data_IF_992096971405
#
_entry.id   IF_992096971405
#
_cell.length_a   1.000
_cell.length_b   1.000
_cell.length_c   1.000
_cell.angle_alpha   90.00
_cell.angle_beta   90.00
_cell.angle_gamma   90.00
#
_symmetry.space_group_name_H-M   'P 1'
#
loop_
_entity.id
_entity.type
_entity.pdbx_description
1 polymer ?
#
# COMPACT_ATOMS: atom_id res chain seq x y z
N UNK A 1 25.50 31.36 18.75
CA UNK A 1 26.18 32.37 17.93
C UNK A 1 24.95 32.59 16.86
N UNK A 2 23.25 31.81 16.58
CA UNK A 2 22.72 32.37 15.38
C UNK A 2 21.48 33.22 16.12
N UNK A 3 21.75 33.67 17.32
CA UNK A 3 20.48 34.18 18.04
C UNK A 3 21.49 35.82 18.13
N UNK A 4 22.54 35.48 18.09
CA UNK A 4 22.68 37.03 18.80
C UNK A 4 22.46 38.02 17.17
N UNK A 5 23.49 37.74 16.34
CA UNK A 5 23.53 38.34 14.82
C UNK A 5 22.44 38.31 13.55
N UNK A 6 21.29 38.24 14.32
CA UNK A 6 20.02 38.19 13.56
C UNK A 6 19.80 37.73 12.33
N UNK A 7 21.17 36.52 11.86
CA UNK A 7 20.76 35.75 10.82
C UNK A 7 19.88 35.50 10.38
N UNK A 8 19.18 35.37 9.43
CA UNK A 8 17.63 34.24 8.87
C UNK A 8 18.10 32.92 8.65
N UNK A 9 17.71 32.13 9.63
CA UNK A 9 18.01 30.68 9.91
C UNK A 9 17.33 29.81 9.06
N UNK A 10 16.04 30.50 8.24
CA UNK A 10 15.61 29.81 6.71
C UNK A 10 15.08 30.69 5.70
N UNK A 11 15.60 30.99 5.10
CA UNK A 11 14.79 31.13 3.75
C UNK A 11 13.24 30.54 3.21
N UNK A 12 12.13 30.51 3.92
CA UNK A 12 11.38 29.77 3.22
C UNK A 12 10.75 30.47 1.56
N UNK A 13 11.53 29.59 0.87
CA UNK A 13 11.58 30.29 -0.78
C UNK A 13 10.37 29.60 -1.23
N UNK A 14 9.37 28.45 0.03
CA UNK A 14 8.23 28.19 -1.24
C UNK A 14 6.88 28.24 -0.48
N UNK A 15 5.48 28.75 -0.61
CA UNK A 15 4.44 28.59 0.21
C UNK A 15 4.02 26.77 -0.29
N UNK A 16 3.66 25.85 1.01
CA UNK A 16 2.98 25.13 0.86
C UNK A 16 1.35 24.94 1.15
N UNK A 17 0.49 24.32 -0.25
CA UNK A 17 -0.84 24.91 0.14
C UNK A 17 -1.06 23.24 0.49
N UNK A 18 -1.98 22.87 1.39
CA UNK A 18 -2.45 21.20 1.49
C UNK A 18 -3.67 21.42 0.33
N UNK A 19 -3.56 19.90 0.01
CA UNK A 19 -4.62 19.02 -0.74
C UNK A 19 -5.64 18.36 -0.11
N UNK A 20 -6.64 18.50 -0.01
CA UNK A 20 -7.88 17.37 0.34
C UNK A 20 -7.41 16.36 -0.63
N UNK A 21 -7.72 14.83 0.06
CA UNK A 21 -7.53 13.72 -0.70
C UNK A 21 -8.43 12.95 0.79
N UNK A 22 -9.67 12.62 0.06
CA UNK A 22 -10.63 12.06 0.55
C UNK A 22 -11.59 10.96 -0.71
N UNK A 23 -12.00 9.87 -0.08
CA UNK A 23 -12.81 9.31 -1.03
C UNK A 23 -14.45 10.12 -1.38
N UNK A 24 -15.27 9.26 -2.12
CA UNK A 24 -16.69 10.18 -2.71
C UNK A 24 -17.21 10.29 -1.10
N UNK A 25 -18.23 11.51 -1.00
CA UNK A 25 -18.51 11.78 0.74
C UNK A 25 -17.60 11.42 2.05
N UNK A 26 -16.84 11.09 2.00
CA UNK A 26 -15.55 10.69 3.07
C UNK A 26 -14.83 11.85 3.42
N UNK A 27 -15.57 13.30 3.28
CA UNK A 27 -14.60 14.52 3.63
C UNK A 27 -14.47 14.90 4.77
N UNK A 28 -13.43 15.33 5.19
CA UNK A 28 -12.98 15.59 6.90
C UNK A 28 -13.90 16.77 6.75
N UNK A 29 -14.88 16.93 8.47
CA UNK A 29 -15.46 17.64 9.12
C UNK A 29 -14.96 18.17 10.38
N UNK A 30 -14.21 19.53 11.01
CA UNK A 30 -13.91 19.57 11.51
C UNK A 30 -15.36 20.20 12.72
N UNK A 31 -15.58 19.97 13.71
CA UNK A 31 -16.48 20.48 14.41
C UNK A 31 -16.11 20.92 15.90
N UNK A 32 -17.51 21.87 16.56
CA UNK A 32 -17.20 22.07 18.18
C UNK A 32 -17.99 20.71 18.76
N UNK A 33 -17.64 20.01 19.94
CA UNK A 33 -18.87 19.22 20.79
C UNK A 33 -19.93 19.98 20.50
N UNK A 34 -21.43 19.27 20.02
CA UNK A 34 -22.78 19.85 20.57
C UNK A 34 -22.74 20.31 18.96
N UNK A 35 -22.57 20.92 18.13
CA UNK A 35 -22.37 21.67 16.83
C UNK A 35 -22.21 20.25 15.72
N UNK A 36 -22.31 19.37 16.03
CA UNK A 36 -22.06 18.38 14.71
C UNK A 36 -22.98 18.50 13.62
N UNK A 37 -24.08 18.32 14.12
CA UNK A 37 -25.28 18.59 12.81
C UNK A 37 -25.09 19.89 11.58
N UNK A 38 -25.09 20.98 12.25
CA UNK A 38 -24.71 22.37 11.83
C UNK A 38 -23.21 22.04 11.03
N UNK A 39 -22.26 21.09 11.51
CA UNK A 39 -20.90 21.60 10.75
C UNK A 39 -21.64 20.22 9.47
N UNK A 40 -22.15 19.76 9.68
CA UNK A 40 -22.62 18.81 8.51
C UNK A 40 -22.93 19.58 7.12
N UNK A 41 -24.14 20.25 7.80
CA UNK A 41 -24.88 21.40 6.79
C UNK A 41 -23.59 22.15 6.45
N UNK A 42 -22.97 22.81 7.25
CA UNK A 42 -22.12 23.57 6.52
C UNK A 42 -21.13 22.90 5.53
N UNK A 43 -20.71 21.72 5.66
CA UNK A 43 -19.95 21.10 4.89
C UNK A 43 -20.37 20.68 3.55
N UNK A 44 -21.83 20.62 3.62
CA UNK A 44 -22.26 19.76 2.74
C UNK A 44 -22.58 20.99 1.45
N UNK A 45 -22.38 22.31 1.76
CA UNK A 45 -22.56 23.39 1.50
C UNK A 45 -20.95 23.81 0.42
N UNK A 46 -19.98 23.07 1.31
CA UNK A 46 -18.66 23.68 0.94
C UNK A 46 -17.71 22.79 0.13
N UNK A 47 -17.33 22.95 -0.85
CA UNK A 47 -16.21 22.59 -2.01
C UNK A 47 -14.89 22.38 -0.92
N UNK A 48 -14.37 21.08 -1.45
CA UNK A 48 -12.85 20.89 -0.83
C UNK A 48 -12.31 21.59 -1.68
N UNK A 49 -10.63 21.47 -1.85
CA UNK A 49 -9.75 21.51 -2.47
C UNK A 49 -9.86 20.77 -4.25
N UNK A 50 -9.98 19.50 -3.51
CA UNK A 50 -10.08 18.27 -4.46
C UNK A 50 -11.35 18.58 -5.32
N UNK A 51 -12.85 18.81 -4.53
CA UNK A 51 -14.39 18.58 -5.28
C UNK A 51 -14.10 20.14 -5.82
N UNK A 52 -13.48 21.30 -5.76
CA UNK A 52 -13.31 22.48 -6.61
C UNK A 52 -12.18 22.27 -7.50
N UNK A 53 -11.51 21.56 -7.49
CA UNK A 53 -10.44 21.33 -8.29
C UNK A 53 -11.25 20.71 -9.99
N UNK A 54 -12.22 19.54 -9.44
CA UNK A 54 -13.11 18.91 -10.46
C UNK A 54 -13.88 20.14 -11.15
N UNK A 55 -14.39 20.99 -10.49
CA UNK A 55 -15.19 21.87 -11.31
C UNK A 55 -14.24 22.72 -12.02
N UNK A 56 -13.11 23.53 -11.61
CA UNK A 56 -12.18 24.22 -12.41
C UNK A 56 -11.96 23.56 -13.41
N UNK A 57 -11.39 21.87 -13.69
CA UNK A 57 -11.04 21.55 -14.55
C UNK A 57 -12.17 21.00 -15.73
N UNK A 58 -13.59 21.13 -15.15
CA UNK A 58 -15.04 21.00 -16.42
C UNK A 58 -14.78 22.12 -16.61
N UNK A 59 -14.89 23.25 -16.22
CA UNK A 59 -15.25 24.32 -16.34
C UNK A 59 -14.12 25.41 -17.56
N UNK A 60 -12.86 24.82 -17.46
CA UNK A 60 -11.94 25.61 -17.62
C UNK A 60 -10.96 24.41 -18.61
N UNK A 61 -10.95 24.55 -19.92
CA UNK A 61 -9.90 23.49 -20.64
C UNK A 61 -8.59 24.22 -20.38
N UNK A 62 -7.73 25.16 -19.79
CA UNK A 62 -6.76 25.41 -19.15
C UNK A 62 -6.42 24.54 -17.91
N UNK A 63 -7.10 24.24 -17.28
CA UNK A 63 -6.83 23.69 -15.91
C UNK A 63 -6.53 21.72 -16.45
N UNK A 64 -7.09 21.48 -17.83
CA UNK A 64 -6.90 20.35 -17.90
C UNK A 64 -5.68 19.74 -18.19
N UNK A 65 -4.71 20.11 -18.42
CA UNK A 65 -2.79 20.17 -18.61
C UNK A 65 -2.33 20.02 -17.23
N UNK A 66 -3.36 20.43 -16.42
CA UNK A 66 -2.78 20.64 -15.08
C UNK A 66 -2.77 19.59 -13.88
N UNK A 67 -1.96 18.66 -13.39
CA UNK A 67 -2.17 17.71 -12.48
C UNK A 67 -2.43 18.40 -10.74
N UNK A 68 -2.86 17.64 -9.77
CA UNK A 68 -3.63 18.42 -9.05
C UNK A 68 -2.94 18.76 -8.23
N UNK A 69 -1.68 18.23 -8.03
CA UNK A 69 -0.21 18.82 -6.80
C UNK A 69 -0.51 20.35 -7.43
N UNK A 70 -0.14 20.39 -9.24
CA UNK A 70 0.76 21.67 -9.78
C UNK A 70 -0.65 22.99 -9.59
N UNK A 71 -2.02 22.63 -9.35
CA UNK A 71 -2.85 23.55 -9.49
C UNK A 71 -2.52 24.82 -8.23
N UNK A 72 -1.83 24.86 -7.50
CA UNK A 72 -1.70 26.16 -6.52
C UNK A 72 -0.29 26.76 -7.17
N UNK A 73 0.23 26.47 -8.19
CA UNK A 73 1.16 27.09 -9.20
C UNK A 73 0.35 27.69 -9.83
N UNK A 74 -0.65 27.61 -10.18
CA UNK A 74 -1.46 28.54 -11.48
C UNK A 74 -3.18 29.22 -10.47
N UNK A 75 -3.62 28.57 -9.69
CA UNK A 75 -4.84 29.20 -9.10
C UNK A 75 -4.20 29.22 -7.48
N UNK A 76 -5.23 29.39 -6.82
CA UNK A 76 -5.47 30.46 -5.69
C UNK A 76 -6.64 29.89 -5.32
N UNK A 77 -6.70 29.03 -3.92
CA UNK A 77 -7.74 28.54 -3.20
C UNK A 77 -8.77 29.89 -2.98
N UNK A 78 -9.66 30.56 -3.17
CA UNK A 78 -10.28 31.23 -2.40
C UNK A 78 -11.63 30.01 -0.72
N UNK A 79 -11.00 30.20 -0.06
CA UNK A 79 -11.69 29.73 1.63
C UNK A 79 -13.70 30.46 1.36
N UNK A 80 -12.94 31.56 0.86
CA UNK A 80 -14.95 32.02 1.30
C UNK A 80 -16.01 31.50 0.03
N UNK A 81 -15.39 31.68 -1.05
CA UNK A 81 -16.42 30.66 -1.95
C UNK A 81 -16.01 29.44 -2.25
N UNK A 82 -15.12 29.05 -1.97
CA UNK A 82 -14.57 27.39 -1.76
C UNK A 82 -14.39 26.94 -3.50
N UNK A 83 -13.93 28.06 -4.27
CA UNK A 83 -13.36 27.84 -5.09
C UNK A 83 -11.69 28.55 -5.85
N UNK A 84 -10.93 27.67 -7.05
CA UNK A 84 -10.19 28.25 -7.43
C UNK A 84 -9.99 29.44 -7.99
N UNK A 85 -9.19 30.65 -8.10
CA UNK A 85 -9.00 31.37 -8.72
C UNK A 85 -7.97 31.21 -9.63
N UNK A 86 -8.21 32.30 -10.62
CA UNK A 86 -6.37 31.62 -11.37
C UNK A 86 -5.62 32.94 -10.85
N UNK A 87 -4.52 32.71 -10.25
CA UNK A 87 -3.21 33.57 -9.76
C UNK A 87 -2.59 34.10 -10.80
N UNK A 88 -2.19 35.75 -10.15
CA UNK A 88 -1.72 36.72 -10.87
C UNK A 88 -0.21 36.45 -10.76
N UNK A 89 0.34 36.07 -9.94
CA UNK A 89 1.91 36.63 -9.33
C UNK A 89 2.17 35.24 -8.18
N UNK A 90 3.25 35.33 -8.61
CA UNK A 90 4.45 33.99 -7.38
C UNK A 90 4.11 32.70 -7.60
N UNK A 91 3.68 31.94 -8.56
CA UNK A 91 2.74 30.75 -8.53
C UNK A 91 4.03 29.62 -8.81
N UNK A 92 5.73 30.12 -9.26
CA UNK A 92 6.82 29.35 -9.18
C UNK A 92 7.41 29.25 -7.86
N UNK A 93 7.08 29.76 -6.68
CA UNK A 93 7.29 29.53 -5.47
C UNK A 93 5.76 28.82 -4.34
N UNK A 94 5.06 27.97 -4.62
CA UNK A 94 3.97 27.60 -4.61
C UNK A 94 4.07 25.79 -5.04
N UNK A 95 3.97 25.25 -3.39
CA UNK A 95 4.03 24.24 -3.90
C UNK A 95 2.66 23.28 -3.19
N UNK A 96 1.81 22.41 -4.36
CA UNK A 96 0.72 21.29 -3.73
C UNK A 96 0.99 20.23 -2.64
N UNK A 97 0.89 20.19 -1.80
CA UNK A 97 1.00 19.18 -0.89
C UNK A 97 0.08 18.00 -0.75
N UNK A 98 -0.48 16.95 -1.31
CA UNK A 98 -1.12 16.03 -0.82
C UNK A 98 -0.57 15.33 0.80
N UNK A 99 -1.36 14.95 1.53
CA UNK A 99 -1.08 14.42 3.08
C UNK A 99 -0.46 12.99 2.50
N UNK A 100 0.00 12.56 3.60
CA UNK A 100 0.68 11.15 3.55
C UNK A 100 -0.90 10.40 3.96
N UNK A 101 -0.67 9.26 3.10
CA UNK A 101 -2.32 8.17 3.55
C UNK A 101 -1.69 7.00 4.02
N UNK A 102 -2.02 6.40 5.06
CA UNK A 102 -1.46 5.01 4.99
C UNK A 102 -2.27 4.00 3.84
N UNK A 103 -1.03 3.38 4.03
CA UNK A 103 -1.48 1.76 3.05
C UNK A 103 -2.42 1.57 3.35
N UNK A 104 -3.22 1.09 4.98
CA UNK A 104 -4.15 0.46 5.71
C UNK A 104 -5.50 0.95 5.41
N UNK A 105 -5.30 2.35 4.67
CA UNK A 105 -6.20 3.37 4.35
C UNK A 105 -6.43 2.89 2.74
N UNK A 106 -6.41 1.79 2.27
CA UNK A 106 -5.98 1.15 0.87
C UNK A 106 -6.93 1.88 -0.50
N UNK A 107 -7.74 2.24 -0.57
CA UNK A 107 -8.72 3.01 -1.63
C UNK A 107 -8.25 4.39 -1.45
N UNK A 108 -8.19 5.40 -0.07
CA UNK A 108 -7.68 6.62 -0.48
C UNK A 108 -6.07 7.07 -1.00
N UNK A 109 -5.11 5.89 -0.54
CA UNK A 109 -3.73 5.72 -0.69
C UNK A 109 -3.99 5.62 -2.08
N UNK A 110 -4.90 4.60 -3.13
CA UNK A 110 -4.60 4.26 -4.40
C UNK A 110 -5.19 5.59 -5.16
N UNK A 111 -6.01 6.43 -4.66
CA UNK A 111 -6.88 7.58 -4.67
C UNK A 111 -5.44 8.71 -4.94
N UNK A 112 -4.88 8.63 -4.00
CA UNK A 112 -3.54 9.56 -3.89
C UNK A 112 -2.36 9.33 -4.78
N UNK A 113 -2.21 8.15 -5.22
CA UNK A 113 -1.54 8.10 -6.49
C UNK A 113 -1.94 8.67 -7.51
N UNK A 114 -3.39 8.12 -7.78
CA UNK A 114 -3.61 8.66 -8.90
C UNK A 114 -3.62 10.37 -8.75
N UNK A 115 -3.94 10.68 -8.10
CA UNK A 115 -4.00 12.44 -7.85
C UNK A 115 -2.86 13.11 -7.68
N UNK A 116 -2.06 12.06 -8.21
CA UNK A 116 0.04 12.93 -8.49
C UNK A 116 0.26 12.79 -9.78
N UNK A 117 -0.38 11.91 -10.63
CA UNK A 117 -0.44 11.53 -11.96
C UNK A 117 -1.44 11.88 -13.02
N UNK A 118 -2.83 12.15 -12.61
CA UNK A 118 -3.85 12.16 -13.57
C UNK A 118 -3.80 13.72 -13.61
N UNK A 119 -4.07 14.43 -14.66
CA UNK A 119 -4.48 15.85 -15.20
C UNK A 119 -6.21 15.90 -15.16
N UNK A 120 -6.28 17.16 -14.95
CA UNK A 120 -7.55 17.52 -15.60
C UNK A 120 -9.36 16.85 -15.22
N UNK A 121 -8.72 15.79 -14.22
CA UNK A 121 -10.11 15.13 -13.68
C UNK A 121 -11.10 16.06 -13.52
N UNK A 122 -12.40 15.67 -13.83
CA UNK A 122 -13.24 16.36 -13.52
C UNK A 122 -14.49 15.71 -12.79
N UNK A 123 -14.29 14.26 -11.77
CA UNK A 123 -15.18 14.00 -10.96
C UNK A 123 -13.76 12.66 -10.15
N UNK A 124 -14.51 12.04 -9.13
CA UNK A 124 -13.90 10.65 -9.22
C UNK A 124 -13.93 9.64 -9.90
N UNK A 125 -15.04 9.49 -11.09
CA UNK A 125 -15.72 8.48 -11.70
C UNK A 125 -14.23 8.62 -13.02
N UNK A 126 -13.71 9.72 -13.01
CA UNK A 126 -12.88 10.66 -14.31
C UNK A 126 -11.97 9.76 -14.01
N UNK A 127 -11.30 10.05 -12.41
CA UNK A 127 -9.75 9.27 -11.74
C UNK A 127 -10.04 7.82 -11.77
N UNK A 128 -11.66 7.18 -11.94
CA UNK A 128 -11.24 5.57 -11.80
C UNK A 128 -11.16 5.41 -13.68
N UNK A 129 -11.64 6.19 -14.12
CA UNK A 129 -11.60 5.97 -15.95
C UNK A 129 -10.28 5.64 -16.47
N UNK A 130 -9.76 4.84 -16.64
CA UNK A 130 -8.51 4.71 -17.60
C UNK A 130 -9.01 3.94 -18.98
N UNK A 131 -7.92 4.42 -19.87
CA UNK A 131 -7.89 4.25 -21.37
C UNK A 131 -9.48 3.71 -21.34
N UNK A 132 -10.87 4.70 -21.16
CA UNK A 132 -11.85 4.96 -21.58
C UNK A 132 -12.36 3.42 -20.89
N UNK A 133 -11.72 3.14 -19.94
CA UNK A 133 -12.73 1.99 -19.31
C UNK A 133 -12.70 2.38 -17.54
N UNK A 134 -14.07 2.41 -17.01
CA UNK A 134 -14.16 2.93 -15.58
C UNK A 134 -13.99 1.34 -14.69
N UNK A 135 -13.28 1.72 -13.68
CA UNK A 135 -12.59 0.71 -12.84
C UNK A 135 -13.37 0.81 -11.62
N UNK A 136 -13.68 -0.48 -11.09
CA UNK A 136 -14.48 -0.52 -9.66
C UNK A 136 -13.26 0.21 -8.70
N UNK A 137 -12.18 -0.07 -8.26
CA UNK A 137 -11.80 0.47 -7.30
C UNK A 137 -11.10 1.76 -7.60
N UNK A 138 -9.84 2.39 -6.71
CA UNK A 138 -9.22 3.12 -6.99
C UNK A 138 -7.23 2.31 -7.35
N UNK A 139 -7.15 1.01 -6.41
CA UNK A 139 -6.52 0.15 -7.12
C UNK A 139 -6.57 -0.49 -8.43
N UNK A 140 -7.64 -0.76 -8.64
CA UNK A 140 -7.75 -1.17 -9.74
C UNK A 140 -7.54 -0.03 -11.16
N UNK A 141 -7.88 0.91 -10.92
CA UNK A 141 -7.41 2.30 -11.74
C UNK A 141 -6.23 2.29 -11.43
N UNK A 142 -5.38 1.97 -10.57
CA UNK A 142 -3.84 2.34 -10.32
C UNK A 142 -3.26 1.32 -11.43
N UNK A 143 -3.30 -0.04 -11.01
CA UNK A 143 -3.43 -1.08 -12.03
C UNK A 143 -3.18 -0.88 -13.28
N UNK A 144 -4.57 -0.54 -13.75
CA UNK A 144 -4.69 -0.38 -15.93
C UNK A 144 -3.94 0.93 -15.64
N UNK A 145 -3.53 1.86 -14.89
CA UNK A 145 -2.61 2.64 -15.15
C UNK A 145 -1.31 2.36 -15.22
N UNK A 146 -0.76 1.53 -14.70
CA UNK A 146 0.40 1.30 -15.13
C UNK A 146 1.23 1.63 -13.97
N UNK A 147 0.72 1.70 -12.47
CA UNK A 147 1.53 2.62 -11.44
C UNK A 147 1.58 1.28 -10.43
N UNK A 148 0.96 -0.22 -10.44
CA UNK A 148 1.21 -0.87 -9.56
C UNK A 148 2.10 -2.02 -10.42
N UNK A 149 2.92 -2.15 -9.93
CA UNK A 149 3.85 -3.54 -10.72
C UNK A 149 3.21 -4.59 -10.41
N UNK A 150 2.40 -5.69 -11.19
CA UNK A 150 1.50 -6.59 -10.18
C UNK A 150 2.76 -7.52 -9.84
N UNK A 151 2.66 -8.91 -9.46
CA UNK A 151 3.44 -9.91 -8.52
C UNK A 151 4.42 -9.87 -9.35
N UNK A 152 5.01 -9.85 -10.22
CA UNK A 152 6.32 -9.89 -10.65
C UNK A 152 6.98 -9.33 -9.93
N UNK A 153 7.43 -8.22 -9.26
CA UNK A 153 8.41 -7.72 -8.41
C UNK A 153 8.41 -8.92 -7.29
N UNK A 154 7.78 -9.24 -6.85
CA UNK A 154 7.77 -10.27 -6.21
C UNK A 154 8.05 -11.86 -6.34
N UNK A 155 7.47 -12.25 -7.52
CA UNK A 155 8.38 -13.29 -8.17
C UNK A 155 9.86 -12.98 -8.36
N UNK A 156 10.16 -11.91 -8.91
CA UNK A 156 11.81 -11.63 -9.22
C UNK A 156 12.48 -11.45 -7.85
N UNK A 157 12.32 -11.21 -7.16
CA UNK A 157 12.67 -10.88 -5.18
C UNK A 157 12.75 -12.58 -4.76
N UNK A 158 11.90 -13.32 -5.22
CA UNK A 158 11.82 -15.03 -4.69
C UNK A 158 13.03 -15.61 -5.56
N UNK A 159 12.76 -15.77 -6.58
CA UNK A 159 13.93 -16.18 -7.36
C UNK A 159 15.13 -15.89 -7.29
N UNK A 160 15.57 -14.40 -6.72
CA UNK A 160 16.66 -14.04 -6.46
C UNK A 160 16.97 -14.06 -5.19
N UNK A 161 16.49 -14.23 -4.61
CA UNK A 161 16.27 -14.36 -2.76
C UNK A 161 16.79 -16.23 -2.92
N UNK A 162 15.89 -17.13 -3.25
CA UNK A 162 16.09 -18.33 -3.89
C UNK A 162 17.68 -19.16 -4.13
N UNK A 163 18.45 -18.46 -4.70
CA UNK A 163 19.79 -18.86 -5.34
C UNK A 163 20.51 -18.66 -4.51
N UNK A 164 20.61 -17.72 -3.18
CA UNK A 164 21.84 -17.19 -2.22
C UNK A 164 21.36 -16.65 -1.21
N UNK A 165 20.12 -17.18 -0.43
CA UNK A 165 19.35 -16.81 1.00
C UNK A 165 19.29 -18.39 1.90
N UNK A 166 19.62 -18.10 3.12
CA UNK A 166 18.90 -19.81 3.67
C UNK A 166 17.70 -19.66 3.51
N UNK A 167 17.38 -20.99 3.86
CA UNK A 167 15.74 -21.29 3.74
C UNK A 167 14.85 -20.51 4.84
N UNK A 168 15.11 -20.20 6.15
CA UNK A 168 14.65 -19.35 6.77
C UNK A 168 14.54 -17.73 6.39
N UNK A 169 15.36 -17.07 5.82
CA UNK A 169 15.75 -16.05 4.67
C UNK A 169 14.56 -15.93 4.07
N UNK A 170 14.57 -16.99 3.34
CA UNK A 170 13.37 -17.06 1.80
C UNK A 170 12.14 -17.25 2.31
N UNK A 171 11.79 -17.60 3.45
CA UNK A 171 10.53 -17.87 4.78
C UNK A 171 10.14 -16.41 5.53
N UNK A 172 11.02 -15.53 6.03
CA UNK A 172 10.98 -14.15 6.35
C UNK A 172 10.50 -13.11 4.91
N UNK A 173 11.21 -13.36 3.58
CA UNK A 173 10.72 -12.25 2.75
C UNK A 173 9.65 -12.99 2.23
N UNK A 174 9.20 -14.37 2.11
CA UNK A 174 8.10 -14.84 1.57
C UNK A 174 6.80 -14.20 2.67
N UNK A 175 6.93 -14.44 3.64
CA UNK A 175 6.17 -13.87 5.21
C UNK A 175 5.71 -12.21 5.14
N UNK A 176 6.83 -11.46 4.84
CA UNK A 176 6.88 -9.91 4.56
C UNK A 176 6.85 -9.62 3.33
N UNK A 177 6.43 -10.42 1.97
CA UNK A 177 5.69 -10.15 0.87
C UNK A 177 4.27 -10.13 1.27
N UNK A 178 3.52 -11.30 1.45
CA UNK A 178 2.49 -11.35 2.16
C UNK A 178 1.91 -10.57 3.08
N UNK A 179 2.87 -10.14 4.05
CA UNK A 179 2.40 -8.69 5.05
C UNK A 179 2.36 -7.27 4.13
N UNK A 180 3.45 -7.01 3.63
CA UNK A 180 3.53 -5.73 3.03
C UNK A 180 3.68 -5.72 1.55
N UNK A 181 3.48 -6.81 0.76
CA UNK A 181 3.98 -6.49 -0.81
C UNK A 181 2.13 -6.15 -1.64
N UNK A 182 1.22 -6.37 -0.78
CA UNK A 182 0.09 -5.72 -1.93
C UNK A 182 -0.19 -6.89 -2.91
N UNK A 183 -0.13 -8.31 -2.07
CA UNK A 183 0.06 -9.65 -3.69
C UNK A 183 -1.25 -9.70 -3.67
N UNK A 184 -1.15 -9.48 -5.28
CA UNK A 184 -2.90 -9.61 -5.65
C UNK A 184 -3.50 -11.42 -5.07
N UNK A 185 -2.51 -12.41 -5.62
CA UNK A 185 -2.72 -13.92 -5.62
C UNK A 185 -1.62 -14.64 -4.56
N UNK A 186 -1.67 -14.50 -3.66
CA UNK A 186 -1.12 -15.33 -2.78
C UNK A 186 -1.00 -16.84 -2.94
N UNK A 187 -1.90 -17.46 -3.25
CA UNK A 187 -1.94 -18.86 -3.36
C UNK A 187 -1.46 -18.90 -4.84
N UNK A 188 -1.52 -18.07 -5.94
CA UNK A 188 -0.37 -18.52 -7.11
C UNK A 188 1.42 -17.96 -6.53
N UNK A 189 1.24 -17.22 -5.81
CA UNK A 189 2.89 -16.79 -5.45
C UNK A 189 3.36 -18.09 -4.50
N UNK A 190 2.59 -18.30 -3.91
CA UNK A 190 3.22 -19.72 -2.84
C UNK A 190 3.47 -20.90 -3.86
N UNK A 191 2.21 -21.53 -5.03
CA UNK A 191 2.52 -22.47 -5.84
C UNK A 191 4.29 -22.29 -6.31
N UNK A 192 4.10 -20.77 -7.72
CA UNK A 192 5.08 -20.54 -8.19
C UNK A 192 6.42 -20.61 -7.51
N UNK A 193 6.43 -20.63 -6.18
CA UNK A 193 7.56 -20.57 -5.68
C UNK A 193 7.87 -22.24 -4.55
N UNK A 194 6.86 -22.76 -4.19
CA UNK A 194 6.66 -24.04 -3.81
C UNK A 194 8.04 -24.80 -3.68
N UNK A 195 8.85 -24.82 -4.67
CA UNK A 195 9.67 -26.03 -4.80
C UNK A 195 10.90 -25.49 -4.13
N UNK A 196 11.54 -24.11 -4.06
CA UNK A 196 12.70 -23.44 -3.34
C UNK A 196 11.94 -23.64 -2.06
N UNK A 197 11.25 -22.91 -1.20
CA UNK A 197 10.24 -22.87 -0.07
C UNK A 197 10.40 -24.55 0.48
N UNK A 198 10.20 -25.35 -0.40
CA UNK A 198 10.00 -26.60 0.50
C UNK A 198 11.05 -27.60 0.17
N UNK A 199 12.23 -26.76 -0.51
CA UNK A 199 13.58 -28.03 -1.18
C UNK A 199 13.80 -28.90 0.20
N UNK A 200 14.64 -27.82 0.93
CA UNK A 200 14.97 -28.66 2.18
C UNK A 200 14.26 -30.07 2.78
N UNK A 201 12.98 -29.59 2.90
CA UNK A 201 11.74 -30.20 3.72
C UNK A 201 11.32 -31.54 2.73
N UNK A 202 11.61 -31.41 1.42
CA UNK A 202 11.13 -32.27 0.39
C UNK A 202 12.24 -33.52 0.21
N UNK A 203 13.50 -32.95 0.60
CA UNK A 203 14.74 -33.69 0.64
C UNK A 203 14.40 -34.75 1.77
N UNK A 204 14.35 -33.64 2.96
CA UNK A 204 13.90 -34.12 4.77
C UNK A 204 12.80 -35.25 4.84
N UNK A 205 11.93 -35.20 4.28
CA UNK A 205 10.43 -36.17 4.59
C UNK A 205 10.35 -36.74 3.51
N UNK A 206 9.05 -35.66 2.21
CA UNK A 206 8.50 -36.24 0.95
C UNK A 206 8.18 -35.46 0.47
N UNK A 207 8.08 -35.60 -1.10
CA UNK A 207 7.12 -34.39 -1.67
C UNK A 207 5.54 -33.77 -0.78
N UNK A 208 5.03 -35.16 -0.55
CA UNK A 208 3.53 -34.97 0.42
C UNK A 208 3.38 -34.51 1.44
N UNK A 209 4.66 -34.75 2.24
CA UNK A 209 4.78 -34.30 3.86
C UNK A 209 5.64 -32.57 3.88
N UNK A 210 6.43 -32.06 3.14
CA UNK A 210 7.47 -31.73 2.71
C UNK A 210 6.65 -30.30 2.98
N UNK A 211 5.91 -29.68 1.77
CA UNK A 211 4.94 -28.29 1.69
C UNK A 211 4.59 -28.47 3.19
N UNK A 212 3.65 -29.12 4.10
CA UNK A 212 2.84 -29.17 5.24
C UNK A 212 4.32 -28.74 6.12
N UNK A 213 5.28 -28.93 6.35
CA UNK A 213 7.01 -28.55 6.90
C UNK A 213 6.90 -27.21 6.66
N UNK A 214 7.06 -26.75 5.59
CA UNK A 214 7.31 -25.55 5.09
C UNK A 214 6.29 -24.31 5.67
N UNK A 215 5.18 -24.88 5.34
CA UNK A 215 4.07 -24.35 6.02
C UNK A 215 3.70 -23.56 7.25
N UNK A 216 4.40 -24.98 7.86
CA UNK A 216 4.10 -24.83 9.71
C UNK A 216 4.97 -23.98 10.05
N UNK A 217 5.71 -24.05 9.32
CA UNK A 217 6.94 -22.73 9.84
C UNK A 217 6.74 -21.82 9.08
N UNK A 218 6.05 -21.08 8.15
CA UNK A 218 6.01 -19.58 7.71
C UNK A 218 4.91 -19.56 8.10
N UNK A 219 3.77 -20.46 9.13
CA UNK A 219 2.37 -19.59 9.95
C UNK A 219 3.60 -19.11 10.63
N UNK A 220 4.30 -19.24 12.17
CA UNK A 220 5.13 -18.89 13.08
C UNK A 220 5.39 -17.68 12.28
N UNK A 221 5.93 -17.10 11.17
CA UNK A 221 6.76 -15.84 11.16
C UNK A 221 5.10 -15.10 10.51
N UNK A 222 3.88 -15.57 10.05
CA UNK A 222 2.61 -14.71 9.59
C UNK A 222 2.33 -14.23 10.27
N UNK A 223 2.35 -14.57 11.86
CA UNK A 223 1.80 -13.94 13.16
C UNK A 223 2.28 -12.78 13.70
N UNK A 224 3.45 -12.75 13.04
CA UNK A 224 4.35 -11.44 13.34
C UNK A 224 4.03 -10.71 12.80
N UNK A 225 2.89 -10.25 11.85
CA UNK A 225 2.46 -9.65 10.75
C UNK A 225 1.00 -9.37 11.16
N UNK A 226 0.28 -10.45 12.01
CA UNK A 226 -1.05 -10.41 11.97
C UNK A 226 -1.95 -11.19 11.05
N UNK A 227 -1.26 -12.63 10.56
CA UNK A 227 -1.76 -12.71 9.35
C UNK A 227 -2.07 -14.37 9.50
N UNK A 228 -2.60 -14.92 8.87
CA UNK A 228 -2.44 -16.58 8.85
C UNK A 228 -2.49 -17.09 7.90
N UNK A 229 -2.04 -18.24 7.51
CA UNK A 229 -2.31 -19.07 6.41
C UNK A 229 -3.82 -19.11 5.73
N UNK A 230 -4.92 -18.92 6.77
CA UNK A 230 -6.18 -19.09 6.59
C UNK A 230 -6.61 -17.59 5.57
N UNK A 231 -6.40 -17.24 6.65
CA UNK A 231 -6.61 -15.33 5.70
C UNK A 231 -6.03 -14.92 4.56
N UNK A 232 -4.66 -15.95 4.20
CA UNK A 232 -4.15 -15.50 2.71
C UNK A 232 -4.76 -16.80 2.05
N UNK A 233 -5.51 -17.39 1.95
CA UNK A 233 -5.98 -18.83 1.44
C UNK A 233 -4.95 -20.10 0.88
N UNK A 234 -3.96 -20.14 2.06
CA UNK A 234 -3.64 -20.96 2.14
C UNK A 234 -3.65 -22.55 2.46
N UNK A 235 -3.12 -23.81 2.15
CA UNK A 235 -3.36 -24.78 2.89
C UNK A 235 -2.91 -24.56 4.25
N UNK A 236 -4.01 -25.28 5.30
CA UNK A 236 -4.16 -24.65 6.73
C UNK A 236 -2.91 -26.54 7.28
N UNK A 237 -2.04 -26.28 8.71
CA UNK A 237 -1.81 -27.35 8.57
C UNK A 237 -2.25 -27.41 10.34
N UNK A 238 -2.66 -28.89 10.29
CA UNK A 238 -2.86 -29.20 11.73
C UNK A 238 -2.13 -29.65 12.34
N UNK A 239 -1.39 -28.24 13.58
CA UNK A 239 -0.19 -28.49 14.38
C UNK A 239 -0.71 -29.83 15.53
N UNK A 240 -1.32 -30.18 16.04
CA UNK A 240 -1.06 -31.26 16.94
C UNK A 240 -0.76 -32.59 16.26
N UNK A 241 -1.27 -32.73 15.48
CA UNK A 241 -0.86 -34.25 14.45
C UNK A 241 0.94 -34.20 14.25
N UNK A 242 0.80 -32.69 13.67
CA UNK A 242 2.01 -32.31 13.32
C UNK A 242 3.29 -32.21 14.23
N UNK A 243 3.00 -31.59 15.30
CA UNK A 243 4.24 -31.48 16.45
C UNK A 243 4.64 -33.38 16.89
N UNK A 244 3.53 -33.75 17.09
CA UNK A 244 3.91 -35.42 17.65
C UNK A 244 4.57 -36.23 16.58
N UNK A 245 4.07 -36.17 15.02
CA UNK A 245 5.06 -36.38 14.71
C UNK A 245 6.79 -35.94 13.99
N UNK A 246 6.78 -34.74 14.46
CA UNK A 246 8.30 -34.17 14.35
C UNK A 246 9.03 -34.52 15.33
N UNK A 247 8.28 -34.26 16.84
CA UNK A 247 8.90 -35.33 18.29
C UNK A 247 9.33 -36.73 17.53
N UNK A 248 8.47 -37.27 17.71
CA UNK A 248 8.33 -38.76 17.45
C UNK A 248 9.65 -39.28 16.11
N UNK A 249 9.86 -38.26 15.34
CA UNK A 249 11.12 -38.20 14.32
C UNK A 249 12.44 -38.29 14.55
N UNK A 250 12.35 -36.52 15.15
CA UNK A 250 13.74 -36.57 15.93
C UNK A 250 14.28 -37.06 17.49
N UNK A 251 13.10 -38.25 17.69
CA UNK A 251 13.84 -39.32 18.70
C UNK A 251 14.07 -40.36 17.99
N UNK A 252 13.42 -41.02 17.14
CA UNK A 252 14.27 -41.77 16.12
C UNK A 252 15.12 -42.19 15.41
N UNK A 253 15.85 -40.42 15.20
CA UNK A 253 16.92 -40.10 14.17
C UNK A 253 18.36 -40.00 14.99
N UNK A 254 17.47 -39.52 16.52
CA UNK A 254 18.60 -39.60 17.77
C UNK A 254 18.99 -40.93 18.34
N UNK A 255 18.21 -41.76 17.99
CA UNK A 255 17.99 -42.89 18.71
C UNK A 255 18.74 -44.13 17.85
N UNK A 256 18.74 -43.65 16.45
CA UNK A 256 19.35 -44.15 15.10
C UNK A 256 20.93 -43.68 15.15
N UNK A 257 22.04 -42.69 15.49
CA UNK A 257 22.71 -42.44 16.00
C UNK A 257 23.52 -42.76 17.45
N UNK A 258 22.55 -43.11 18.47
CA UNK A 258 23.40 -43.92 19.69
C UNK A 258 23.41 -45.01 19.14
N UNK A 259 22.70 -45.95 18.37
CA UNK A 259 22.84 -47.26 17.83
C UNK A 259 24.29 -47.09 17.12
N UNK A 260 24.11 -46.61 16.18
CA UNK A 260 25.51 -46.15 15.31
C UNK A 260 26.84 -45.81 16.23
N UNK A 261 26.47 -45.14 17.06
CA UNK A 261 27.89 -44.75 18.05
C UNK A 261 28.13 -45.26 19.13
N UNK A 262 27.20 -46.84 19.46
CA UNK A 262 27.53 -47.87 20.26
C UNK A 262 27.84 -49.20 19.97
N UNK A 263 28.04 -49.02 18.26
CA UNK A 263 28.13 -50.41 17.87
C UNK A 263 30.03 -50.45 17.09
#
# INVERSE_FOLDING_TARGET
MWRLNEFNLSHKSHTVVRLAVHLPQQQPIVYQDGQEAQAIERAALRKTTLTSWFELSKNYPSAHNISYSDIPQYYMFDKSTTNWKKRQRGGQNVIGRLPVVSILDTERYYLRMLLLRKSGAISFDDILTVNGLRCITFQQACQEYGLLRGDQQWHDALNDAAQFQSLRQLFMLFAMICGFGEVEDVPDLWVQHQVSLCEDFVHRYSEQTGPHYALADIEELLTSYNLSLQKLHLPTVDFQVFWRERTLMLWKSRLKLIVILCS
#
